data_IF_869974942924
#
_entry.id   IF_869974942924
#
_cell.length_a   1.000
_cell.length_b   1.000
_cell.length_c   1.000
_cell.angle_alpha   90.00
_cell.angle_beta   90.00
_cell.angle_gamma   90.00
#
_symmetry.space_group_name_H-M   'P 1'
#
loop_
_entity.id
_entity.type
_entity.pdbx_description
1 polymer ?
#
# COMPACT_ATOMS: atom_id res chain seq x y z
N UNK A 1 -20.06 3.51 4.73
CA UNK A 1 -19.69 2.71 4.51
C UNK A 1 -18.57 1.64 4.99
N UNK A 2 -17.37 3.41 4.60
CA UNK A 2 -16.00 2.88 4.44
C UNK A 2 -15.58 3.46 6.15
N UNK A 3 -15.99 4.69 6.61
CA UNK A 3 -16.08 5.25 8.11
C UNK A 3 -16.63 4.32 9.17
N UNK A 4 -17.78 3.18 8.93
CA UNK A 4 -17.91 2.87 9.63
C UNK A 4 -17.64 1.19 9.62
N UNK A 5 -16.64 0.79 8.50
CA UNK A 5 -16.03 -0.67 8.66
C UNK A 5 -17.04 -1.86 8.13
N UNK A 6 -18.15 -1.31 7.25
CA UNK A 6 -19.77 -2.15 6.66
C UNK A 6 -18.99 -2.24 5.17
N UNK A 7 -18.43 -3.34 5.19
CA UNK A 7 -17.51 -3.60 3.87
C UNK A 7 -19.28 -4.83 3.34
N UNK A 8 -19.56 -5.25 3.87
CA UNK A 8 -20.83 -6.46 3.67
C UNK A 8 -21.48 -4.98 2.85
N UNK A 9 -22.38 -3.37 3.16
CA UNK A 9 -22.62 -3.51 2.66
C UNK A 9 -22.50 -2.60 1.25
N UNK A 10 -20.92 -1.94 1.59
CA UNK A 10 -19.89 -1.56 0.08
C UNK A 10 -19.98 -2.75 -0.57
N UNK A 11 -19.90 -4.05 -0.70
CA UNK A 11 -19.78 -5.56 -1.88
C UNK A 11 -21.03 -4.96 -2.72
N UNK A 12 -22.38 -3.89 -2.36
CA UNK A 12 -23.48 -4.35 -3.31
C UNK A 12 -23.00 -3.15 -4.33
N UNK A 13 -21.76 -2.06 -4.37
CA UNK A 13 -21.10 -1.41 -5.12
C UNK A 13 -19.85 -2.11 -6.07
N UNK A 14 -19.84 -3.74 -6.14
CA UNK A 14 -19.37 -3.92 -6.75
C UNK A 14 -20.20 -4.92 -7.60
N UNK A 15 -19.54 -4.57 -9.10
CA UNK A 15 -20.53 -5.66 -10.14
C UNK A 15 -19.74 -7.35 -10.02
N UNK A 16 -20.44 -8.05 -9.05
CA UNK A 16 -19.85 -9.16 -8.64
C UNK A 16 -20.25 -10.75 -9.72
N UNK A 17 -20.62 -10.00 -11.04
CA UNK A 17 -21.22 -11.05 -11.99
C UNK A 17 -20.60 -12.12 -11.98
N UNK A 18 -18.87 -12.07 -12.12
CA UNK A 18 -17.78 -13.17 -12.23
C UNK A 18 -17.41 -13.81 -10.97
N UNK A 19 -18.09 -13.68 -10.12
CA UNK A 19 -17.87 -14.10 -8.87
C UNK A 19 -19.02 -15.09 -8.60
N UNK A 20 -18.90 -16.48 -8.19
CA UNK A 20 -19.78 -17.89 -7.67
C UNK A 20 -20.30 -17.01 -6.91
N UNK A 21 -22.20 -17.28 -6.89
CA UNK A 21 -23.40 -16.74 -6.16
C UNK A 21 -23.00 -17.20 -4.70
N UNK A 22 -22.24 -18.55 -4.42
CA UNK A 22 -22.02 -18.40 -2.91
C UNK A 22 -21.19 -18.00 -2.44
N UNK A 23 -20.32 -17.33 -3.11
CA UNK A 23 -19.17 -16.40 -2.63
C UNK A 23 -19.38 -15.25 -2.60
N UNK A 24 -19.82 -14.53 -3.37
CA UNK A 24 -20.24 -12.71 -3.22
C UNK A 24 -20.28 -12.60 -2.19
N UNK A 25 -21.00 -12.78 -0.97
CA UNK A 25 -20.99 -12.34 0.05
C UNK A 25 -19.92 -12.07 0.76
N UNK A 26 -18.80 -13.14 1.08
CA UNK A 26 -17.51 -13.24 1.72
C UNK A 26 -16.90 -12.55 0.50
N UNK A 27 -16.68 -12.94 -0.29
CA UNK A 27 -15.50 -12.35 -1.47
C UNK A 27 -15.92 -10.77 -1.64
N UNK A 28 -17.37 -10.52 -2.00
CA UNK A 28 -17.70 -9.21 -2.32
C UNK A 28 -16.93 -8.10 -1.03
N UNK A 29 -17.10 -8.52 0.11
CA UNK A 29 -17.07 -8.18 1.49
C UNK A 29 -15.22 -7.98 1.74
N UNK A 30 -14.89 -8.96 1.35
CA UNK A 30 -13.62 -8.73 1.21
C UNK A 30 -12.61 -7.78 -0.06
N UNK A 31 -13.16 -8.12 -0.95
CA UNK A 31 -13.26 -6.91 -2.34
C UNK A 31 -13.28 -5.76 -2.14
N UNK A 32 -14.35 -5.68 -1.72
CA UNK A 32 -14.77 -4.02 -1.56
C UNK A 32 -13.71 -3.34 0.08
N UNK A 33 -13.34 -4.02 1.08
CA UNK A 33 -12.58 -3.87 1.92
C UNK A 33 -10.69 -3.58 1.20
N UNK A 34 -10.40 -4.37 0.37
CA UNK A 34 -9.38 -4.18 -0.65
C UNK A 34 -9.40 -2.56 -1.23
N UNK A 35 -10.41 -2.43 -2.26
CA UNK A 35 -10.71 -1.14 -2.95
C UNK A 35 -10.38 -0.26 -2.02
N UNK A 36 -11.36 -0.71 -0.88
CA UNK A 36 -11.27 0.85 -0.17
C UNK A 36 -9.98 1.44 0.11
N UNK A 37 -8.81 0.69 0.96
CA UNK A 37 -7.40 0.27 1.19
C UNK A 37 -6.76 1.07 0.11
N UNK A 38 -6.86 0.78 -1.52
CA UNK A 38 -6.28 0.71 -2.47
C UNK A 38 -6.72 2.35 -2.85
N UNK A 39 -8.02 2.89 -3.10
CA UNK A 39 -8.35 3.92 -3.13
C UNK A 39 -8.12 5.00 -2.06
N UNK A 40 -7.96 4.87 -1.06
CA UNK A 40 -7.58 5.23 0.19
C UNK A 40 -6.01 5.85 0.12
N UNK A 41 -5.09 5.76 -0.77
CA UNK A 41 -3.67 5.23 -0.94
C UNK A 41 -3.88 6.02 -2.11
N UNK A 42 -4.39 5.43 -3.00
CA UNK A 42 -3.89 5.72 -4.51
C UNK A 42 -4.26 6.93 -4.76
N UNK A 43 -2.92 8.63 -4.74
CA UNK A 43 -3.28 9.30 -4.73
C UNK A 43 -3.66 10.07 -6.48
N UNK A 44 -4.51 9.45 -6.72
CA UNK A 44 -5.00 9.33 -8.34
C UNK A 44 -6.71 9.34 -8.63
N UNK A 45 -6.75 9.71 -7.44
CA UNK A 45 -8.43 10.12 -8.14
C UNK A 45 -8.75 11.00 -8.66
N UNK A 46 -9.53 11.00 -9.90
CA UNK A 46 -9.78 12.52 -10.39
C UNK A 46 -10.97 12.81 -10.47
N UNK A 47 -10.99 12.98 -9.46
CA UNK A 47 -12.62 13.54 -8.97
C UNK A 47 -13.21 14.67 -9.80
N UNK A 48 -12.28 15.61 -9.96
CA UNK A 48 -11.99 16.84 -11.08
C UNK A 48 -12.77 16.87 -12.46
N UNK A 49 -12.54 15.58 -13.38
CA UNK A 49 -12.86 14.96 -14.31
C UNK A 49 -14.81 13.96 -13.71
N UNK A 50 -15.09 13.92 -12.85
CA UNK A 50 -16.08 13.52 -12.72
C UNK A 50 -17.30 14.23 -13.08
N UNK A 51 -18.43 13.78 -13.84
CA UNK A 51 -19.86 14.51 -14.33
C UNK A 51 -20.55 15.00 -12.94
N UNK A 52 -21.42 16.25 -13.03
CA UNK A 52 -21.79 16.31 -12.41
C UNK A 52 -23.46 16.00 -12.44
N UNK A 53 -23.65 15.12 -13.38
CA UNK A 53 -25.01 15.20 -13.85
C UNK A 53 -24.94 13.70 -13.67
N UNK A 54 -26.35 12.98 -13.64
CA UNK A 54 -26.58 11.52 -13.06
C UNK A 54 -25.85 10.48 -13.91
N UNK A 55 -26.44 11.27 -15.44
CA UNK A 55 -26.21 9.85 -16.60
C UNK A 55 -24.83 10.31 -17.08
N UNK A 56 -24.63 10.93 -16.32
CA UNK A 56 -22.38 11.05 -16.66
C UNK A 56 -22.46 11.42 -17.62
N UNK A 57 -23.12 12.38 -18.60
CA UNK A 57 -23.39 13.27 -19.99
C UNK A 57 -22.27 14.12 -19.73
N UNK A 58 -21.20 14.43 -20.75
CA UNK A 58 -20.69 15.64 -21.04
C UNK A 58 -21.18 16.66 -21.09
N UNK A 59 -20.80 17.63 -20.22
CA UNK A 59 -21.51 19.15 -20.24
C UNK A 59 -20.21 19.89 -21.33
N UNK A 60 -20.20 20.09 -22.61
CA UNK A 60 -19.34 21.13 -23.15
C UNK A 60 -19.99 22.68 -23.45
N UNK A 61 -19.86 23.48 -22.83
CA UNK A 61 -20.38 24.87 -22.84
C UNK A 61 -19.73 25.41 -24.15
N UNK A 62 -18.76 24.92 -24.99
CA UNK A 62 -17.90 25.31 -25.71
C UNK A 62 -18.78 24.81 -26.92
N UNK A 63 -19.53 23.20 -27.01
CA UNK A 63 -20.00 22.61 -28.22
C UNK A 63 -19.41 22.46 -29.35
N UNK A 64 -17.95 21.78 -28.40
CA UNK A 64 -17.04 21.32 -29.45
C UNK A 64 -16.94 19.73 -29.80
N UNK A 65 -17.40 19.70 -28.13
CA UNK A 65 -17.57 18.23 -28.30
C UNK A 65 -18.64 17.40 -28.64
N UNK A 66 -18.55 16.38 -29.57
CA UNK A 66 -19.84 15.99 -30.74
C UNK A 66 -20.97 14.84 -29.80
N UNK A 67 -19.95 14.95 -28.52
CA UNK A 67 -21.11 13.60 -27.60
C UNK A 67 -21.38 14.60 -26.07
N UNK A 68 -21.38 15.96 -26.41
CA UNK A 68 -21.76 16.66 -25.14
C UNK A 68 -23.46 16.49 -25.36
N UNK A 69 -24.07 15.93 -24.21
CA UNK A 69 -25.05 16.13 -23.60
C UNK A 69 -25.92 14.72 -23.87
N UNK A 70 -24.87 13.56 -24.60
CA UNK A 70 -25.67 11.96 -24.65
C UNK A 70 -24.82 11.31 -23.09
N UNK A 71 -26.35 10.62 -22.99
CA UNK A 71 -25.73 9.91 -21.56
C UNK A 71 -24.66 8.35 -21.51
N UNK A 72 -23.52 8.52 -20.36
CA UNK A 72 -22.56 7.28 -20.84
C UNK A 72 -23.32 6.30 -19.90
N UNK A 73 -22.41 5.53 -20.43
CA UNK A 73 -22.39 3.80 -19.49
C UNK A 73 -21.60 3.59 -19.26
N UNK A 74 -20.52 4.10 -19.05
CA UNK A 74 -19.26 4.10 -18.60
C UNK A 74 -18.33 5.17 -18.05
N UNK A 75 -17.88 5.37 -16.62
CA UNK A 75 -17.13 6.53 -16.56
C UNK A 75 -15.81 5.79 -16.03
N UNK A 76 -14.77 6.38 -15.49
CA UNK A 76 -13.14 6.59 -14.85
C UNK A 76 -13.39 7.05 -14.03
N UNK A 77 -12.71 6.38 -12.84
CA UNK A 77 -12.90 7.33 -11.62
C UNK A 77 -11.32 7.27 -11.03
N UNK A 78 -10.66 6.28 -11.43
CA UNK A 78 -8.98 6.17 -11.22
C UNK A 78 -8.22 5.53 -12.41
N UNK A 79 -7.15 5.81 -12.47
CA UNK A 79 -6.57 4.91 -13.50
C UNK A 79 -5.05 4.84 -12.41
N UNK A 80 -4.64 3.56 -12.28
CA UNK A 80 -3.67 3.37 -11.18
C UNK A 80 -2.78 2.58 -11.92
N UNK A 81 -1.54 2.57 -11.45
CA UNK A 81 -0.18 1.91 -12.44
C UNK A 81 0.78 0.54 -11.80
N UNK A 82 1.06 -0.35 -12.11
CA UNK A 82 1.24 -1.40 -11.53
C UNK A 82 2.27 -2.20 -12.59
N UNK A 83 3.15 -2.76 -12.48
CA UNK A 83 3.89 -3.37 -13.04
C UNK A 83 4.29 -2.57 -14.91
N UNK A 84 4.49 -1.36 -14.81
CA UNK A 84 4.00 -0.29 -16.32
C UNK A 84 2.83 -1.05 -16.76
N UNK A 85 1.45 -1.25 -16.01
CA UNK A 85 0.75 -1.39 -16.62
C UNK A 85 -0.34 -0.55 -15.95
N UNK A 86 -1.28 0.05 -16.73
CA UNK A 86 -2.64 1.20 -16.66
C UNK A 86 -3.38 -0.33 -15.91
N UNK A 87 -3.73 0.15 -14.84
CA UNK A 87 -5.24 -0.31 -14.40
C UNK A 87 -6.35 0.97 -14.04
N UNK A 88 -7.49 0.60 -14.94
CA UNK A 88 -8.42 1.43 -14.95
C UNK A 88 -9.80 1.36 -13.83
N UNK A 89 -9.91 1.93 -12.83
CA UNK A 89 -11.07 1.84 -11.94
C UNK A 89 -12.35 2.55 -12.33
N UNK A 90 -13.25 1.41 -13.15
CA UNK A 90 -14.53 2.30 -13.41
C UNK A 90 -15.69 2.04 -13.40
N UNK A 91 -16.56 3.00 -13.51
CA UNK A 91 -17.95 2.44 -13.16
C UNK A 91 -18.51 2.18 -14.68
N UNK A 92 -19.70 0.98 -14.34
CA UNK A 92 -20.55 1.03 -15.76
C UNK A 92 -21.69 1.25 -14.96
N UNK A 93 -23.12 1.72 -15.61
CA UNK A 93 -24.03 1.65 -15.58
C UNK A 93 -25.49 0.71 -15.72
N UNK A 94 -25.74 0.22 -14.82
CA UNK A 94 -26.31 -1.22 -15.46
C UNK A 94 -28.15 -1.15 -14.91
N UNK A 95 -28.96 -1.19 -15.92
CA UNK A 95 -30.31 -1.38 -15.42
C UNK A 95 -30.83 -3.23 -15.71
N UNK A 96 -31.65 -3.41 -14.61
CA UNK A 96 -32.52 -4.82 -14.26
C UNK A 96 -34.00 -4.64 -15.04
N UNK A 97 -34.10 -4.76 -16.15
CA UNK A 97 -35.64 -4.78 -16.08
C UNK A 97 -35.93 -3.26 -16.48
N UNK A 98 -37.29 -2.78 -15.93
CA UNK A 98 -37.79 -1.40 -15.43
C UNK A 98 -37.33 -0.88 -14.57
N UNK A 99 -36.55 -1.26 -13.41
CA UNK A 99 -35.95 -0.69 -12.44
C UNK A 99 -34.53 0.64 -12.65
N UNK A 100 -34.95 1.65 -11.71
CA UNK A 100 -33.46 2.72 -11.97
C UNK A 100 -32.76 2.24 -12.31
N UNK A 101 -31.61 2.96 -13.35
CA UNK A 101 -30.63 2.28 -13.46
C UNK A 101 -29.26 2.83 -12.37
N UNK A 102 -28.45 1.85 -12.01
CA UNK A 102 -27.62 1.98 -10.95
C UNK A 102 -25.92 1.84 -11.19
N UNK A 103 -24.99 2.40 -11.07
CA UNK A 103 -23.58 2.70 -11.29
C UNK A 103 -22.48 1.47 -9.89
N UNK A 104 -22.51 0.51 -10.77
CA UNK A 104 -21.69 -0.63 -10.19
C UNK A 104 -20.16 -0.25 -10.70
N UNK A 105 -19.02 -0.84 -10.05
CA UNK A 105 -18.02 -1.00 -10.23
C UNK A 105 -17.87 -1.95 -11.45
N UNK A 106 -17.21 -1.73 -12.50
CA UNK A 106 -16.76 -3.24 -13.65
C UNK A 106 -16.45 -4.29 -13.15
N UNK A 107 -16.80 -5.22 -13.61
CA UNK A 107 -16.25 -6.89 -13.35
C UNK A 107 -14.70 -6.48 -13.98
N UNK A 108 -14.30 -6.40 -14.55
CA UNK A 108 -12.67 -6.18 -15.31
C UNK A 108 -12.24 -5.45 -14.47
N UNK A 109 -12.73 -3.92 -13.86
CA UNK A 109 -12.14 -3.39 -12.07
C UNK A 109 -11.60 -4.24 -10.76
N UNK A 110 -13.41 -5.04 -10.57
CA UNK A 110 -13.18 -5.86 -9.60
C UNK A 110 -12.33 -6.79 -9.58
N UNK A 111 -11.64 -7.59 -10.81
CA UNK A 111 -11.25 -8.51 -10.62
C UNK A 111 -9.13 -7.94 -11.18
N UNK A 112 -9.22 -6.89 -11.12
CA UNK A 112 -7.85 -6.20 -10.61
C UNK A 112 -7.52 -5.53 -9.33
N UNK A 113 -8.55 -5.64 -8.36
CA UNK A 113 -9.05 -5.49 -6.98
C UNK A 113 -7.39 -5.89 -6.60
N UNK A 114 -7.81 -7.62 -6.17
CA UNK A 114 -6.22 -8.03 -5.60
C UNK A 114 -5.01 -7.72 -6.25
N UNK A 115 -4.79 -7.36 -7.33
CA UNK A 115 -3.43 -6.77 -7.92
C UNK A 115 -3.28 -5.45 -7.57
N UNK A 116 -4.12 -4.29 -7.42
CA UNK A 116 -3.62 -3.19 -6.73
C UNK A 116 -3.82 -3.15 -5.39
N UNK A 117 -4.07 -4.20 -4.73
CA UNK A 117 -4.36 -4.21 -3.54
C UNK A 117 -2.68 -5.14 -3.15
N UNK A 118 -2.10 -5.94 -3.59
CA UNK A 118 -0.73 -6.39 -3.63
C UNK A 118 0.48 -5.09 -3.46
N UNK A 119 -0.17 -3.86 -4.45
CA UNK A 119 1.31 -3.05 -4.73
C UNK A 119 0.50 -2.07 -3.52
N UNK A 120 -0.86 -1.74 -3.79
CA UNK A 120 -1.45 -0.46 -3.34
C UNK A 120 -1.80 -0.75 -1.02
N UNK A 121 -1.96 -1.68 -1.04
CA UNK A 121 -2.40 -2.40 0.26
C UNK A 121 -1.47 -2.12 1.14
N UNK A 122 -1.76 -2.36 2.76
CA UNK A 122 -1.26 -2.34 4.00
C UNK A 122 0.03 -3.26 4.04
N UNK A 123 1.25 -2.35 4.17
CA UNK A 123 2.49 -3.78 4.10
C UNK A 123 1.91 -4.67 5.43
N UNK A 124 2.51 -6.14 4.97
CA UNK A 124 2.47 -7.38 5.84
C UNK A 124 2.80 -6.89 7.79
N UNK A 125 3.47 -6.00 7.66
CA UNK A 125 3.86 -5.71 8.78
C UNK A 125 2.84 -4.19 9.55
N UNK A 126 1.80 -3.34 8.68
CA UNK A 126 0.83 -2.86 9.48
C UNK A 126 -0.09 -3.71 9.69
N UNK A 127 -0.60 -5.23 9.03
CA UNK A 127 -1.06 -5.86 9.51
C UNK A 127 -1.33 -6.33 11.03
N UNK A 128 -0.82 -6.41 11.14
CA UNK A 128 -0.07 -6.64 12.58
C UNK A 128 0.11 -5.53 13.90
N UNK A 129 -0.23 -4.35 13.31
CA UNK A 129 -0.75 -3.09 14.25
C UNK A 129 -1.73 -2.81 14.77
N UNK A 130 -1.64 -2.70 15.85
CA UNK A 130 -3.40 -2.58 16.68
C UNK A 130 -3.78 -1.48 16.00
N UNK A 131 -5.44 -1.15 15.60
CA UNK A 131 -5.99 -0.22 15.04
C UNK A 131 -5.56 1.45 15.54
N UNK A 132 -5.38 1.59 17.02
CA UNK A 132 -5.25 2.72 17.65
C UNK A 132 -3.50 3.47 18.17
N UNK A 133 -2.60 2.66 16.85
CA UNK A 133 -1.32 2.89 16.28
C UNK A 133 -1.36 3.45 15.19
N UNK A 134 -2.01 2.75 13.78
CA UNK A 134 -2.34 3.17 12.66
C UNK A 134 -3.03 4.92 12.82
N UNK A 135 -3.47 5.42 13.54
CA UNK A 135 -3.89 6.74 13.18
C UNK A 135 -2.88 7.80 12.86
N UNK A 136 -2.95 8.38 11.73
CA UNK A 136 -2.03 9.65 11.24
C UNK A 136 -2.08 10.40 12.27
N UNK A 137 -0.46 10.91 12.39
CA UNK A 137 -0.18 12.23 13.15
C UNK A 137 0.81 12.91 12.37
N UNK A 138 0.35 13.76 11.60
CA UNK A 138 0.91 15.04 10.81
C UNK A 138 0.93 14.06 9.28
N UNK A 139 2.69 14.08 9.01
CA UNK A 139 2.80 12.99 7.62
C UNK A 139 3.06 12.06 7.76
N UNK A 140 2.86 11.54 9.19
CA UNK A 140 3.52 9.78 9.08
C UNK A 140 2.37 9.49 9.73
N UNK A 141 2.77 7.99 10.05
CA UNK A 141 1.43 7.23 10.93
C UNK A 141 2.45 7.04 12.55
N UNK A 142 1.83 6.83 13.26
CA UNK A 142 1.90 7.34 14.96
C UNK A 142 3.08 5.83 14.79
N UNK A 143 2.73 5.21 13.96
CA UNK A 143 3.68 3.95 14.23
C UNK A 143 5.09 4.11 13.78
N UNK A 144 4.82 4.97 12.68
CA UNK A 144 6.16 5.06 12.16
C UNK A 144 7.25 6.15 12.95
N UNK A 145 6.81 6.63 13.91
CA UNK A 145 7.69 7.47 15.02
C UNK A 145 7.97 6.50 15.89
N UNK A 146 7.62 5.33 15.95
CA UNK A 146 8.14 4.29 17.22
C UNK A 146 9.07 3.79 16.45
N UNK A 147 8.84 3.25 14.88
CA UNK A 147 9.83 2.27 14.54
C UNK A 147 10.90 2.85 14.09
N UNK A 148 11.17 4.36 14.37
CA UNK A 148 12.36 5.16 14.08
C UNK A 148 13.05 4.93 14.85
N UNK A 149 12.97 5.34 16.43
CA UNK A 149 13.49 4.74 17.25
C UNK A 149 14.15 3.56 18.06
N UNK A 150 12.98 2.56 17.56
CA UNK A 150 13.25 0.86 17.46
C UNK A 150 14.79 0.72 16.84
N UNK A 151 14.83 1.27 15.70
CA UNK A 151 15.48 1.30 14.75
C UNK A 151 17.25 1.82 15.21
N UNK A 152 17.06 3.13 15.60
CA UNK A 152 18.10 3.26 16.19
C UNK A 152 18.84 2.65 16.81
N UNK A 153 18.02 2.25 18.20
CA UNK A 153 18.35 1.75 19.42
C UNK A 153 18.41 0.06 18.67
N UNK A 154 18.17 -0.70 17.69
CA UNK A 154 18.28 -1.77 17.22
C UNK A 154 20.17 -1.85 16.56
N UNK A 155 20.09 -1.11 15.78
CA UNK A 155 21.63 -0.42 15.28
C UNK A 155 22.63 -0.54 16.70
N UNK A 156 22.46 0.53 17.32
CA UNK A 156 23.09 0.93 18.66
C UNK A 156 23.88 -0.54 19.33
N UNK A 157 22.53 -1.07 19.42
CA UNK A 157 22.44 -2.29 20.16
C UNK A 157 23.84 -3.46 19.38
N UNK A 158 23.78 -3.64 18.23
CA UNK A 158 24.56 -4.34 16.93
C UNK A 158 25.91 -4.01 17.01
N UNK A 159 25.96 -2.06 17.10
CA UNK A 159 27.32 -1.68 16.80
C UNK A 159 28.22 -2.22 18.37
N UNK A 160 27.47 -1.93 19.65
CA UNK A 160 27.90 -2.26 20.85
C UNK A 160 28.22 -3.50 21.11
N UNK A 161 27.38 -4.80 20.68
CA UNK A 161 27.34 -5.90 20.63
C UNK A 161 28.64 -6.37 20.26
N UNK A 162 28.98 -5.71 18.82
CA UNK A 162 29.85 -5.99 17.60
C UNK A 162 31.27 -5.48 18.44
N UNK A 163 31.44 -4.23 19.42
CA UNK A 163 32.45 -3.90 19.93
C UNK A 163 32.64 -5.06 21.13
N UNK A 164 32.50 -5.30 21.46
CA UNK A 164 32.32 -6.15 22.97
C UNK A 164 32.72 -7.22 22.03
N UNK A 165 32.37 -8.06 21.02
CA UNK A 165 32.75 -9.24 20.95
C UNK A 165 34.42 -9.21 19.96
N UNK A 166 34.17 -7.96 19.37
CA UNK A 166 35.87 -7.63 19.65
C UNK A 166 37.04 -7.59 20.32
N UNK A 167 36.74 -6.87 21.31
CA UNK A 167 37.20 -6.95 22.26
C UNK A 167 37.58 -8.12 23.12
N UNK A 168 36.33 -9.07 23.29
CA UNK A 168 36.48 -10.10 23.69
C UNK A 168 37.61 -10.79 23.32
N UNK A 169 37.35 -11.15 22.02
CA UNK A 169 38.49 -12.02 21.10
C UNK A 169 39.55 -11.35 21.47
N UNK A 170 39.94 -10.13 21.34
CA UNK A 170 41.28 -9.79 21.06
C UNK A 170 41.83 -10.15 22.89
N UNK A 171 41.01 -10.41 23.53
CA UNK A 171 41.50 -10.74 24.80
C UNK A 171 42.15 -11.83 25.41
N UNK A 172 41.31 -13.07 24.10
CA UNK A 172 41.53 -14.37 24.12
C UNK A 172 43.02 -14.61 23.03
N UNK A 173 43.29 -13.56 22.47
CA UNK A 173 44.53 -14.40 21.41
C UNK A 173 45.79 -13.94 22.32
N UNK A 174 47.24 -14.41 21.98
CA UNK A 174 48.52 -14.57 23.06
C UNK A 174 49.04 -12.78 22.55
N UNK A 175 49.59 -12.95 23.61
CA UNK A 175 50.59 -11.35 23.90
C UNK A 175 51.22 -10.65 23.02
N UNK A 176 51.35 -11.63 22.25
CA UNK A 176 52.58 -10.93 20.83
C UNK A 176 52.08 -9.89 19.66
N UNK A 177 50.72 -10.18 19.05
CA UNK A 177 50.21 -9.79 18.27
C UNK A 177 49.19 -8.63 18.33
N UNK A 178 48.58 -8.69 19.74
CA UNK A 178 47.16 -8.84 20.49
C UNK A 178 46.82 -6.57 20.97
N UNK A 179 47.75 -6.55 21.27
CA UNK A 179 48.04 -5.11 21.91
C UNK A 179 48.49 -3.88 21.74
N UNK A 180 48.57 -3.84 20.02
CA UNK A 180 48.58 -2.42 19.19
C UNK A 180 47.54 -2.69 18.37
N UNK A 181 47.13 -4.03 17.66
CA UNK A 181 46.06 -3.71 16.57
C UNK A 181 44.64 -3.55 17.11
N UNK A 182 44.46 -4.66 18.63
CA UNK A 182 43.06 -4.87 18.54
C UNK A 182 42.11 -3.60 19.09
N UNK A 183 43.18 -2.83 20.03
CA UNK A 183 41.92 -1.43 20.11
C UNK A 183 41.29 -0.33 19.15
N UNK A 184 42.58 -0.70 18.37
CA UNK A 184 42.28 0.59 16.92
C UNK A 184 41.51 -0.35 15.72
N UNK A 185 41.19 -1.29 15.82
CA UNK A 185 40.33 -2.00 14.79
C UNK A 185 38.87 -1.98 14.82
N UNK A 186 38.68 -2.35 16.56
CA UNK A 186 37.61 -2.58 17.28
C UNK A 186 35.96 -1.29 16.35
N UNK A 187 36.57 -0.37 16.60
CA UNK A 187 35.74 0.73 16.04
C UNK A 187 35.41 0.23 14.53
N UNK A 188 36.69 0.71 14.06
CA UNK A 188 36.08 0.28 12.16
C UNK A 188 35.31 -0.74 11.82
N UNK A 189 35.71 -1.79 12.70
CA UNK A 189 34.57 -3.61 12.57
C UNK A 189 33.31 -2.61 12.89
N UNK A 190 32.93 -2.26 13.53
CA UNK A 190 31.66 -1.67 14.36
C UNK A 190 30.36 -0.96 13.52
N UNK A 191 31.07 -0.13 13.13
CA UNK A 191 31.21 0.75 12.00
C UNK A 191 31.10 -0.36 10.47
N UNK A 192 31.77 -0.92 9.76
CA UNK A 192 31.39 -2.12 8.99
C UNK A 192 30.18 -3.29 8.99
N UNK A 193 29.94 -3.63 10.23
CA UNK A 193 28.85 -4.64 10.67
C UNK A 193 27.72 -3.47 10.82
N UNK A 194 28.02 -1.99 11.43
CA UNK A 194 26.55 -2.03 11.68
C UNK A 194 25.99 -1.49 9.89
N UNK A 195 27.14 -0.63 9.72
CA UNK A 195 26.77 -0.62 7.74
C UNK A 195 26.04 -1.88 6.99
N UNK A 196 26.70 -2.78 7.18
CA UNK A 196 26.05 -3.77 6.72
C UNK A 196 25.09 -4.90 7.06
N UNK A 197 24.86 -4.33 8.55
CA UNK A 197 23.58 -5.15 8.95
C UNK A 197 22.41 -3.75 8.52
N UNK A 198 22.73 -2.77 8.63
CA UNK A 198 22.28 -1.54 8.41
C UNK A 198 21.23 -1.41 6.97
N UNK A 199 22.37 -2.16 5.66
CA UNK A 199 21.99 -2.30 4.25
C UNK A 199 21.57 -3.55 4.64
N UNK A 200 21.62 -4.37 5.45
CA UNK A 200 20.96 -5.63 5.26
C UNK A 200 19.51 -5.42 5.60
N UNK A 201 19.13 -4.04 6.56
CA UNK A 201 17.38 -4.56 7.39
C UNK A 201 17.13 -3.00 6.62
N UNK A 202 17.28 -1.90 5.69
CA UNK A 202 17.35 -1.53 4.93
C UNK A 202 16.88 -2.00 3.06
N UNK A 203 17.29 -3.18 2.58
CA UNK A 203 17.27 -4.21 1.71
C UNK A 203 16.05 -4.75 2.35
N UNK A 204 15.85 -5.55 3.57
CA UNK A 204 14.79 -6.21 3.73
C UNK A 204 13.50 -5.28 3.81
N UNK A 205 13.29 -3.85 4.47
CA UNK A 205 12.41 -3.08 4.68
C UNK A 205 11.90 -2.53 3.70
N UNK A 206 12.82 -2.34 2.55
CA UNK A 206 12.99 -2.02 1.02
C UNK A 206 12.24 -2.98 0.24
N UNK A 207 13.02 -4.15 0.37
CA UNK A 207 12.80 -5.47 -0.18
C UNK A 207 11.36 -5.58 -0.23
N UNK A 208 10.25 -5.42 1.21
CA UNK A 208 9.51 -5.75 1.33
C UNK A 208 8.04 -4.35 1.22
N UNK A 209 9.38 -3.46 0.51
CA UNK A 209 8.59 -1.98 0.56
C UNK A 209 8.57 -2.55 -1.41
N UNK A 210 9.63 -3.14 -1.94
CA UNK A 210 9.42 -3.26 -3.21
C UNK A 210 8.98 -4.33 -3.42
N UNK A 211 8.44 -5.55 -3.17
CA UNK A 211 7.49 -6.09 -3.46
C UNK A 211 6.31 -5.20 -3.72
N UNK A 212 6.09 -4.22 -3.03
CA UNK A 212 5.37 -3.31 -3.27
C UNK A 212 5.20 -1.65 -3.81
N UNK A 213 6.71 -1.82 -4.16
CA UNK A 213 7.10 -0.79 -5.96
C UNK A 213 7.91 -1.79 -6.99
N UNK A 214 7.57 -2.81 -7.40
CA UNK A 214 8.71 -3.58 -8.60
C UNK A 214 7.78 -3.25 -9.72
N UNK A 215 7.69 -2.05 -10.82
CA UNK A 215 7.22 -2.08 -11.46
C UNK A 215 5.88 -1.89 -11.34
#
# INVERSE_FOLDING_TARGET
FTEEENYADAAHLLNLADVDPSEQSTRGAELAKQLAEVLRRGEWLNASNLPGRQDAAIEDPSGQNPLAGEPRRNIELAALQVEGQAYDVRLGRYRVGEEDPVWLIMPESVSSIPALYEEYGPSMLESYIPERFKASFGVLKIWEWLAIPIFLITIGLVGVATYYLVSLVARILPSGLSTIFADQIGVPVAFIVVSLFTQMLLDYVVSFSAVATTT
#
